data_IF_355732312612
#
_entry.id   IF_355732312612
#
_cell.length_a   1.000
_cell.length_b   1.000
_cell.length_c   1.000
_cell.angle_alpha   90.00
_cell.angle_beta   90.00
_cell.angle_gamma   90.00
#
_symmetry.space_group_name_H-M   'P 1'
#
loop_
_entity.id
_entity.type
_entity.pdbx_description
1 polymer ?
#
# COMPACT_ATOMS: atom_id res chain seq x y z
N UNK A 1 -15.67 19.02 -31.20
CA UNK A 1 -16.07 17.75 -31.53
C UNK A 1 -15.86 16.43 -30.50
N UNK A 2 -16.90 15.86 -30.04
CA UNK A 2 -16.87 14.50 -29.37
C UNK A 2 -16.15 13.53 -30.10
N UNK A 3 -15.05 12.99 -29.59
CA UNK A 3 -14.17 11.79 -29.80
C UNK A 3 -14.44 10.39 -30.16
N UNK A 4 -14.36 9.95 -31.07
CA UNK A 4 -15.06 8.54 -31.24
C UNK A 4 -14.50 7.57 -30.37
N UNK A 5 -14.91 7.21 -29.51
CA UNK A 5 -13.94 5.90 -28.85
C UNK A 5 -14.00 4.53 -29.87
N UNK A 6 -12.16 3.56 -29.65
CA UNK A 6 -12.33 2.33 -30.25
C UNK A 6 -13.05 1.45 -29.68
N UNK A 7 -14.52 0.56 -29.72
CA UNK A 7 -14.85 -0.42 -29.26
C UNK A 7 -14.45 -1.78 -29.73
N UNK A 8 -13.69 -2.39 -28.43
CA UNK A 8 -13.51 -4.16 -28.73
C UNK A 8 -14.41 -4.57 -28.96
N UNK A 9 -15.20 -5.58 -30.04
CA UNK A 9 -16.25 -5.96 -30.12
C UNK A 9 -16.00 -7.72 -30.27
N UNK A 10 -16.65 -8.48 -30.27
CA UNK A 10 -16.29 -10.13 -30.54
C UNK A 10 -16.54 -10.07 -32.28
N UNK A 11 -15.28 -10.63 -32.63
CA UNK A 11 -15.30 -11.15 -34.18
C UNK A 11 -16.38 -11.63 -34.83
N UNK A 12 -16.93 -12.58 -33.88
CA UNK A 12 -17.91 -13.51 -34.50
C UNK A 12 -19.36 -13.22 -34.48
N UNK A 13 -19.50 -12.01 -33.92
CA UNK A 13 -21.09 -11.63 -33.36
C UNK A 13 -21.12 -10.24 -33.20
N UNK A 14 -20.30 -9.72 -32.97
CA UNK A 14 -20.22 -7.97 -32.76
C UNK A 14 -20.66 -7.71 -31.13
N UNK A 15 -20.98 -8.62 -30.37
CA UNK A 15 -21.02 -8.49 -28.67
C UNK A 15 -19.89 -7.82 -28.59
N UNK A 16 -20.13 -7.87 -26.58
CA UNK A 16 -18.93 -7.19 -25.81
C UNK A 16 -18.23 -8.78 -26.26
N UNK A 17 -16.72 -7.77 -25.53
CA UNK A 17 -15.94 -9.76 -25.09
C UNK A 17 -15.35 -8.67 -23.57
N UNK A 18 -15.24 -9.86 -22.32
CA UNK A 18 -14.28 -9.02 -21.05
C UNK A 18 -13.08 -10.09 -21.66
N UNK A 19 -12.53 -9.36 -20.44
CA UNK A 19 -11.42 -10.18 -20.36
C UNK A 19 -11.32 -11.11 -19.30
N UNK A 20 -11.26 -12.24 -19.30
CA UNK A 20 -11.61 -13.45 -18.48
C UNK A 20 -9.77 -14.14 -17.65
N UNK A 21 -9.92 -13.34 -17.09
CA UNK A 21 -8.58 -13.29 -15.82
C UNK A 21 -8.06 -14.21 -15.70
N UNK A 22 -8.87 -15.74 -15.44
CA UNK A 22 -8.90 -16.90 -15.14
C UNK A 22 -8.43 -17.55 -15.97
N UNK A 23 -8.62 -17.53 -17.66
CA UNK A 23 -7.97 -18.05 -18.49
C UNK A 23 -7.39 -17.51 -19.43
N UNK A 24 -7.03 -15.93 -19.21
CA UNK A 24 -5.93 -15.09 -20.02
C UNK A 24 -6.44 -14.75 -21.18
N UNK A 25 -7.58 -14.85 -21.89
CA UNK A 25 -8.51 -14.81 -22.87
C UNK A 25 -9.83 -13.77 -22.68
N UNK A 26 -9.89 -13.64 -24.05
CA UNK A 26 -11.00 -12.65 -24.21
C UNK A 26 -12.38 -13.66 -24.83
N UNK A 27 -13.47 -13.30 -23.77
CA UNK A 27 -14.74 -14.33 -24.03
C UNK A 27 -15.42 -13.16 -24.44
N UNK A 28 -16.77 -13.43 -25.27
CA UNK A 28 -17.91 -13.19 -25.80
C UNK A 28 -18.98 -13.39 -24.65
N UNK A 29 -19.79 -11.92 -24.09
CA UNK A 29 -20.95 -12.80 -23.12
C UNK A 29 -22.37 -13.10 -24.06
N UNK A 30 -22.36 -13.29 -25.12
CA UNK A 30 -23.21 -13.43 -26.05
C UNK A 30 -23.21 -14.84 -26.71
N UNK A 31 -21.90 -14.92 -27.43
CA UNK A 31 -21.85 -16.03 -28.10
C UNK A 31 -20.89 -17.51 -27.23
N UNK A 32 -20.16 -16.84 -26.57
CA UNK A 32 -19.17 -17.75 -25.65
C UNK A 32 -17.98 -18.11 -26.33
N UNK A 33 -17.69 -17.66 -27.79
CA UNK A 33 -16.55 -17.35 -28.40
C UNK A 33 -14.88 -17.02 -27.35
N UNK A 34 -13.94 -17.07 -27.30
CA UNK A 34 -13.08 -17.27 -26.85
C UNK A 34 -12.06 -17.14 -27.97
N UNK A 35 -11.15 -15.79 -27.38
CA UNK A 35 -10.07 -15.18 -28.28
C UNK A 35 -8.86 -15.05 -27.61
N UNK A 36 -8.13 -15.70 -28.14
CA UNK A 36 -6.16 -15.03 -27.59
C UNK A 36 -5.77 -13.81 -27.72
N UNK A 37 -5.06 -13.28 -26.95
CA UNK A 37 -4.81 -11.61 -26.73
C UNK A 37 -4.56 -11.26 -27.92
N UNK A 38 -3.72 -11.73 -28.52
CA UNK A 38 -2.75 -11.30 -29.61
C UNK A 38 -3.38 -11.48 -31.24
N UNK A 39 -4.64 -12.48 -31.45
CA UNK A 39 -5.46 -12.47 -32.27
C UNK A 39 -5.99 -11.17 -32.13
N UNK A 40 -6.77 -10.74 -30.95
CA UNK A 40 -7.84 -9.75 -30.72
C UNK A 40 -6.96 -8.44 -31.05
N UNK A 41 -5.82 -8.27 -30.57
CA UNK A 41 -4.97 -7.22 -30.62
C UNK A 41 -4.43 -6.84 -32.13
N UNK A 42 -4.13 -8.01 -32.73
CA UNK A 42 -3.61 -7.97 -34.58
C UNK A 42 -5.19 -7.34 -35.32
N UNK A 43 -6.08 -7.70 -34.79
CA UNK A 43 -7.48 -7.14 -35.28
C UNK A 43 -7.78 -5.94 -34.84
N UNK A 44 -7.55 -5.14 -33.95
CA UNK A 44 -7.87 -3.57 -33.40
C UNK A 44 -6.56 -2.50 -33.59
N UNK A 45 -5.59 -3.34 -33.30
CA UNK A 45 -4.32 -2.15 -33.31
C UNK A 45 -4.21 -1.08 -34.79
N UNK A 46 -4.19 -1.29 -35.51
CA UNK A 46 -4.63 -0.68 -36.77
C UNK A 46 -5.56 0.51 -36.52
N UNK A 47 -6.61 0.04 -36.02
CA UNK A 47 -8.33 1.19 -35.34
C UNK A 47 -7.39 2.05 -34.74
N UNK A 48 -6.98 1.09 -33.29
CA UNK A 48 -6.53 2.03 -32.39
C UNK A 48 -5.15 3.11 -32.25
N UNK A 49 -3.99 2.31 -33.10
CA UNK A 49 -3.49 3.45 -33.69
C UNK A 49 -4.08 5.21 -34.61
N UNK A 50 -4.67 4.82 -35.42
CA UNK A 50 -5.77 5.65 -36.02
C UNK A 50 -6.46 6.21 -35.11
N UNK A 51 -6.94 5.69 -33.81
CA UNK A 51 -7.52 6.93 -33.35
C UNK A 51 -7.02 7.59 -32.71
N UNK A 52 -5.76 6.96 -32.12
CA UNK A 52 -4.59 8.00 -31.06
C UNK A 52 -3.85 8.68 -31.38
N UNK A 53 -3.42 8.30 -32.94
CA UNK A 53 -2.63 10.13 -33.60
C UNK A 53 -3.29 11.13 -33.72
N UNK A 54 -5.03 10.47 -34.36
CA UNK A 54 -5.75 11.79 -34.60
C UNK A 54 -6.29 12.48 -33.12
N UNK A 55 -6.33 11.70 -32.23
CA UNK A 55 -6.47 12.71 -30.28
C UNK A 55 -4.96 13.44 -30.32
N UNK A 56 -3.75 12.82 -30.11
CA UNK A 56 -2.43 13.14 -30.16
C UNK A 56 -2.64 14.24 -31.41
N UNK A 57 -2.65 14.48 -32.77
CA UNK A 57 -2.70 15.97 -33.18
C UNK A 57 -3.39 16.42 -33.17
N UNK A 58 -4.67 16.14 -32.50
CA UNK A 58 -5.80 17.00 -31.86
C UNK A 58 -5.01 18.00 -30.51
N UNK A 59 -4.47 16.85 -30.08
CA UNK A 59 -4.12 17.86 -28.66
C UNK A 59 -2.74 18.82 -29.04
N UNK A 60 -1.71 18.40 -29.68
CA UNK A 60 -0.79 18.77 -30.40
C UNK A 60 -1.34 20.70 -31.03
N UNK A 61 -2.65 20.77 -31.50
CA UNK A 61 -3.01 21.66 -32.65
C UNK A 61 -3.02 22.73 -31.69
N UNK A 62 -2.35 23.63 -32.06
CA UNK A 62 -2.45 25.24 -31.25
C UNK A 62 -3.93 25.54 -30.24
N UNK A 63 -3.50 25.19 -29.09
CA UNK A 63 -5.26 25.74 -28.26
C UNK A 63 -5.30 26.92 -28.04
N UNK A 64 -6.73 26.93 -29.03
CA UNK A 64 -7.33 28.80 -29.34
C UNK A 64 -7.13 29.44 -27.74
N UNK A 65 -6.84 30.43 -27.47
CA UNK A 65 -6.81 31.37 -26.05
C UNK A 65 -8.55 31.60 -25.58
N UNK A 66 -8.33 30.24 -25.05
CA UNK A 66 -9.63 30.05 -23.76
C UNK A 66 -9.29 29.91 -22.64
N UNK A 67 -9.92 30.44 -21.46
CA UNK A 67 -10.08 30.35 -20.12
C UNK A 67 -9.46 29.08 -19.41
N UNK A 68 -8.89 28.71 -19.07
CA UNK A 68 -8.14 27.46 -17.55
C UNK A 68 -9.62 26.92 -17.32
N UNK A 69 -10.26 27.37 -17.10
CA UNK A 69 -11.82 26.99 -16.86
C UNK A 69 -12.63 25.94 -17.99
N UNK A 70 -12.44 26.43 -19.47
CA UNK A 70 -12.63 26.09 -20.61
C UNK A 70 -11.95 24.64 -21.35
N UNK A 71 -10.41 24.79 -20.56
CA UNK A 71 -9.67 23.71 -21.02
C UNK A 71 -9.88 22.75 -20.29
N UNK A 72 -9.92 22.64 -18.26
CA UNK A 72 -10.52 21.93 -17.54
C UNK A 72 -11.73 21.35 -18.31
N UNK A 73 -12.75 21.94 -18.72
CA UNK A 73 -13.97 21.32 -19.42
C UNK A 73 -13.82 20.72 -20.67
N UNK A 74 -13.24 21.10 -21.46
CA UNK A 74 -12.76 19.75 -22.81
C UNK A 74 -11.92 18.97 -22.13
N UNK A 75 -10.88 18.54 -21.24
CA UNK A 75 -10.44 17.17 -20.88
C UNK A 75 -11.67 16.30 -20.01
N UNK A 76 -12.96 16.80 -18.92
CA UNK A 76 -14.02 16.38 -19.30
C UNK A 76 -15.14 16.30 -19.99
N UNK A 77 -14.67 16.13 -21.42
CA UNK A 77 -15.33 16.07 -22.52
C UNK A 77 -15.65 14.92 -22.55
N UNK A 78 -17.27 14.76 -22.56
CA UNK A 78 -17.92 13.06 -23.01
C UNK A 78 -17.51 12.54 -24.29
N UNK A 79 -17.34 11.86 -24.37
CA UNK A 79 -17.16 11.02 -26.05
C UNK A 79 -18.29 9.90 -26.60
N UNK A 80 -18.15 9.45 -27.71
CA UNK A 80 -19.08 8.75 -28.14
C UNK A 80 -18.86 7.41 -28.55
N UNK A 81 -19.55 6.61 -27.68
CA UNK A 81 -19.75 5.30 -27.78
C UNK A 81 -19.93 4.55 -29.61
N UNK A 82 -18.73 4.05 -30.13
CA UNK A 82 -18.73 3.89 -31.60
C UNK A 82 -19.46 2.60 -31.50
N UNK A 83 -19.69 1.71 -31.05
CA UNK A 83 -21.08 1.14 -30.95
C UNK A 83 -22.52 1.24 -30.72
N UNK A 84 -22.79 1.93 -29.92
CA UNK A 84 -24.64 2.36 -29.84
C UNK A 84 -24.03 3.88 -30.25
N UNK A 85 -23.59 4.75 -30.29
CA UNK A 85 -23.59 5.93 -30.43
C UNK A 85 -23.88 7.03 -29.30
N UNK A 86 -24.21 6.45 -28.07
CA UNK A 86 -24.24 7.17 -26.62
C UNK A 86 -22.96 7.73 -26.21
N UNK A 87 -23.54 9.37 -25.85
CA UNK A 87 -22.63 9.95 -25.37
C UNK A 87 -22.04 9.55 -23.70
N UNK A 88 -20.78 9.38 -23.75
CA UNK A 88 -20.06 8.92 -21.91
C UNK A 88 -19.56 9.77 -21.69
N UNK A 89 -20.02 10.45 -20.27
CA UNK A 89 -19.44 11.16 -19.56
C UNK A 89 -17.63 10.56 -18.66
N UNK A 90 -16.63 11.09 -18.99
CA UNK A 90 -15.43 11.17 -18.78
C UNK A 90 -15.02 12.02 -17.78
N UNK A 91 -14.37 12.33 -16.40
CA UNK A 91 -13.96 12.97 -15.85
C UNK A 91 -12.13 13.01 -16.16
N UNK A 92 -12.17 13.01 -17.53
CA UNK A 92 -10.25 13.24 -17.96
C UNK A 92 -9.33 12.02 -17.59
N UNK A 93 -10.31 11.34 -16.32
CA UNK A 93 -8.87 10.38 -15.79
C UNK A 93 -9.59 8.64 -16.58
N UNK A 94 -10.92 8.86 -16.21
CA UNK A 94 -11.18 7.08 -17.15
C UNK A 94 -11.13 7.17 -18.36
N UNK A 95 -9.94 6.41 -18.69
CA UNK A 95 -9.42 5.60 -20.00
C UNK A 95 -10.12 4.73 -20.68
N UNK A 96 -10.76 3.27 -20.31
CA UNK A 96 -11.60 2.71 -20.52
C UNK A 96 -12.61 2.38 -19.65
N UNK A 97 -13.68 2.37 -20.21
CA UNK A 97 -15.37 2.05 -19.46
C UNK A 97 -15.63 1.11 -20.05
N UNK A 98 -16.72 0.62 -19.43
CA UNK A 98 -18.11 -0.23 -20.09
C UNK A 98 -19.14 0.11 -19.64
N UNK A 99 -19.46 0.76 -21.71
CA UNK A 99 -20.63 1.43 -21.88
C UNK A 99 -21.68 0.76 -20.87
N UNK A 100 -22.34 1.51 -20.36
CA UNK A 100 -23.49 1.74 -19.47
C UNK A 100 -24.57 1.08 -20.65
N UNK A 101 -25.08 1.42 -21.93
CA UNK A 101 -26.18 1.62 -22.68
C UNK A 101 -25.91 0.27 -23.41
N UNK A 102 -24.98 0.12 -23.86
CA UNK A 102 -24.31 -1.80 -25.36
C UNK A 102 -23.46 -2.68 -24.34
N UNK A 103 -22.89 -2.41 -23.17
CA UNK A 103 -21.94 -3.48 -22.54
C UNK A 103 -20.43 -3.64 -22.85
N UNK A 104 -20.28 -2.72 -24.13
CA UNK A 104 -18.97 -2.71 -25.08
C UNK A 104 -17.88 -1.84 -24.38
N UNK A 105 -16.64 -2.36 -24.11
CA UNK A 105 -15.52 -2.09 -23.58
C UNK A 105 -15.45 -0.76 -24.39
N UNK A 106 -15.42 0.47 -23.92
CA UNK A 106 -15.22 2.00 -24.87
C UNK A 106 -13.61 2.41 -24.23
N UNK A 107 -12.97 2.37 -25.19
CA UNK A 107 -11.57 3.04 -25.11
C UNK A 107 -11.58 4.79 -24.94
N UNK A 108 -11.48 5.49 -24.01
CA UNK A 108 -11.24 7.25 -24.90
C UNK A 108 -9.91 7.51 -25.96
N UNK A 109 -10.53 8.03 -26.75
CA UNK A 109 -9.33 8.17 -27.32
C UNK A 109 -8.58 9.34 -27.01
N UNK A 110 -7.14 9.07 -26.80
CA UNK A 110 -5.95 9.98 -26.42
C UNK A 110 -6.00 9.83 -24.88
N UNK A 111 -6.37 8.85 -24.28
CA UNK A 111 -6.38 8.82 -22.53
C UNK A 111 -5.41 7.70 -22.31
N UNK A 112 -4.76 7.20 -23.11
CA UNK A 112 -3.49 6.13 -22.98
C UNK A 112 -2.61 6.10 -24.53
N UNK A 113 -2.42 7.27 -25.01
CA UNK A 113 -1.30 7.50 -25.90
C UNK A 113 -0.24 8.70 -25.84
N UNK A 114 0.64 9.03 -26.54
CA UNK A 114 1.50 9.86 -26.44
C UNK A 114 2.24 10.05 -24.98
N UNK A 115 2.13 10.85 -24.29
CA UNK A 115 2.44 11.03 -23.04
C UNK A 115 1.94 10.11 -22.02
N UNK A 116 0.52 9.93 -22.19
CA UNK A 116 -0.18 9.07 -21.47
C UNK A 116 -0.28 7.63 -21.77
N UNK A 117 0.65 6.98 -22.48
CA UNK A 117 0.97 5.45 -22.87
C UNK A 117 1.11 4.82 -21.97
N UNK A 118 0.80 4.01 -21.51
CA UNK A 118 1.51 2.97 -20.51
C UNK A 118 2.42 2.27 -21.40
N UNK A 119 3.93 1.97 -20.30
CA UNK A 119 4.92 0.89 -21.08
C UNK A 119 4.20 -0.38 -20.53
N UNK A 120 3.69 -0.81 -19.44
CA UNK A 120 3.93 -1.83 -18.69
C UNK A 120 2.41 -2.24 -18.50
N UNK A 121 2.22 -3.39 -18.17
CA UNK A 121 0.82 -3.71 -17.85
C UNK A 121 1.11 -4.60 -17.08
N UNK A 122 -0.08 -5.42 -16.07
CA UNK A 122 -0.16 -6.56 -15.28
C UNK A 122 -1.36 -7.08 -16.03
N UNK A 123 -1.64 -8.34 -16.42
CA UNK A 123 -3.11 -8.30 -16.39
C UNK A 123 -3.54 -9.43 -15.32
N UNK A 124 -4.95 -8.82 -14.85
CA UNK A 124 -5.85 -9.69 -13.61
C UNK A 124 -5.84 -11.01 -13.71
N UNK A 125 -6.03 -11.74 -13.18
CA UNK A 125 -5.68 -12.86 -12.29
C UNK A 125 -6.92 -13.60 -12.05
N UNK A 126 -6.82 -12.81 -11.06
CA UNK A 126 -8.74 -13.00 -10.11
C UNK A 126 -9.52 -12.40 -10.48
N UNK A 127 -10.74 -12.88 -10.64
CA UNK A 127 -12.15 -12.65 -10.71
C UNK A 127 -12.66 -11.59 -9.61
N UNK A 128 -13.74 -11.25 -9.67
CA UNK A 128 -14.98 -10.81 -8.75
C UNK A 128 -15.21 -12.01 -8.50
N UNK A 129 -15.42 -13.22 -8.15
CA UNK A 129 -15.50 -14.46 -7.13
C UNK A 129 -14.90 -14.38 -6.05
N UNK A 130 -13.71 -14.33 -6.53
CA UNK A 130 -12.49 -14.38 -5.58
C UNK A 130 -12.60 -13.07 -4.58
N UNK A 131 -12.76 -11.92 -5.12
CA UNK A 131 -12.55 -10.43 -4.22
C UNK A 131 -13.80 -11.02 -3.05
N UNK A 132 -14.74 -11.84 -3.22
CA UNK A 132 -15.81 -12.23 -1.99
C UNK A 132 -15.30 -12.81 -1.32
N UNK A 133 -14.70 -14.09 -1.83
CA UNK A 133 -13.90 -14.87 -1.11
C UNK A 133 -12.73 -14.58 -0.21
N UNK A 134 -11.93 -13.24 -0.58
CA UNK A 134 -10.73 -12.49 -0.10
C UNK A 134 -11.41 -11.72 0.99
N UNK A 135 -12.72 -11.15 0.86
CA UNK A 135 -13.39 -10.28 1.50
C UNK A 135 -13.56 -11.43 3.09
N UNK A 136 -14.52 -12.49 2.61
CA UNK A 136 -14.85 -12.62 3.51
C UNK A 136 -13.64 -13.62 4.59
N UNK A 137 -12.51 -13.84 4.38
CA UNK A 137 -11.12 -13.94 4.91
C UNK A 137 -10.94 -13.14 5.22
N UNK A 138 -10.60 -12.00 4.84
CA UNK A 138 -10.12 -10.59 6.09
C UNK A 138 -10.86 -10.44 6.77
N UNK A 139 -12.53 -10.72 7.25
CA UNK A 139 -12.62 -10.59 8.29
C UNK A 139 -13.03 -11.82 9.24
N UNK A 140 -12.13 -12.81 9.33
CA UNK A 140 -11.84 -14.04 10.32
C UNK A 140 -11.12 -13.09 11.14
N UNK A 141 -11.46 -14.18 12.49
CA UNK A 141 -9.89 -13.98 13.28
C UNK A 141 -10.41 -12.47 14.22
N UNK A 142 -11.13 -11.27 13.48
CA UNK A 142 -10.80 -10.28 14.14
C UNK A 142 -12.08 -10.06 15.08
N UNK A 143 -11.46 -9.77 16.06
CA UNK A 143 -12.27 -10.06 17.27
C UNK A 143 -12.75 -9.04 17.45
N UNK A 144 -12.34 -7.72 17.35
CA UNK A 144 -13.25 -6.46 17.86
C UNK A 144 -14.28 -5.87 16.93
N UNK A 145 -14.16 -7.01 15.45
CA UNK A 145 -15.25 -6.77 14.25
C UNK A 145 -16.68 -6.73 14.96
N UNK A 146 -17.79 -5.78 14.93
CA UNK A 146 -18.89 -5.83 15.05
C UNK A 146 -19.44 -6.74 14.17
N UNK A 147 -20.40 -7.90 14.44
CA UNK A 147 -21.27 -9.42 13.83
C UNK A 147 -22.08 -8.47 12.80
N UNK A 148 -22.78 -7.44 13.27
CA UNK A 148 -23.77 -6.47 12.03
C UNK A 148 -22.92 -6.11 11.11
N UNK A 149 -21.83 -5.82 11.08
CA UNK A 149 -21.19 -5.54 9.85
C UNK A 149 -20.64 -6.81 9.06
N UNK A 150 -20.25 -7.61 9.73
CA UNK A 150 -20.32 -8.84 8.50
C UNK A 150 -21.58 -9.17 8.44
N UNK A 151 -22.42 -9.31 8.90
CA UNK A 151 -24.13 -9.74 8.54
C UNK A 151 -24.80 -8.87 7.69
N UNK A 152 -24.66 -7.62 8.08
CA UNK A 152 -25.35 -6.79 7.79
C UNK A 152 -24.34 -5.51 6.37
N UNK A 153 -23.64 -5.95 6.13
CA UNK A 153 -22.85 -5.00 5.41
C UNK A 153 -23.47 -5.55 4.12
N UNK A 154 -23.89 -4.67 2.84
CA UNK A 154 -24.14 -4.52 1.88
C UNK A 154 -23.28 -4.12 0.74
N UNK A 155 -22.59 -5.17 0.35
CA UNK A 155 -21.35 -4.92 -1.06
C UNK A 155 -22.53 -3.61 -2.34
N UNK A 156 -22.31 -2.35 -1.59
CA UNK A 156 -22.27 -1.78 -2.56
C UNK A 156 -22.05 -1.56 -4.60
N UNK A 157 -20.35 -1.79 -4.23
CA UNK A 157 -19.74 -2.01 -5.43
C UNK A 157 -18.80 -2.60 -5.29
N UNK A 158 -18.30 -3.52 -6.56
CA UNK A 158 -16.84 -3.99 -6.44
C UNK A 158 -16.92 -3.79 -8.50
N UNK A 159 -15.54 -2.59 -8.17
CA UNK A 159 -15.09 -2.97 -9.25
C UNK A 159 -13.82 -3.46 -9.33
N UNK A 160 -13.27 -3.90 -11.03
CA UNK A 160 -11.86 -4.13 -11.29
C UNK A 160 -11.08 -3.12 -12.16
N UNK A 161 -10.24 -2.32 -11.15
CA UNK A 161 -9.62 -1.17 -12.06
C UNK A 161 -7.64 -0.89 -12.31
N UNK A 162 -7.92 -0.90 -13.91
CA UNK A 162 -6.55 -0.79 -13.96
C UNK A 162 -5.71 0.58 -13.37
N UNK A 163 -4.85 0.31 -12.29
CA UNK A 163 -4.72 1.43 -11.43
C UNK A 163 -2.93 2.32 -11.98
N UNK A 164 -2.48 3.22 -12.58
CA UNK A 164 -1.38 3.83 -12.88
C UNK A 164 -0.69 3.62 -11.51
N UNK A 165 0.58 3.46 -12.15
CA UNK A 165 2.06 2.92 -11.37
C UNK A 165 2.79 3.58 -12.02
N UNK A 166 3.70 4.50 -11.60
CA UNK A 166 5.29 5.11 -11.52
C UNK A 166 6.18 3.61 -10.90
N UNK A 167 7.42 2.82 -12.02
CA UNK A 167 8.28 2.18 -11.30
C UNK A 167 9.36 2.98 -11.49
N UNK A 168 10.13 3.12 -10.57
CA UNK A 168 11.26 3.57 -10.21
C UNK A 168 12.78 2.27 -10.02
N UNK A 169 13.45 2.71 -10.88
CA UNK A 169 14.84 2.08 -10.55
C UNK A 169 15.92 3.30 -10.09
N UNK A 170 16.69 3.08 -9.18
CA UNK A 170 17.97 3.55 -8.74
C UNK A 170 18.86 2.82 -7.83
N UNK A 171 20.33 2.91 -7.85
CA UNK A 171 21.30 2.45 -7.54
C UNK A 171 21.12 4.05 -6.06
N UNK A 172 21.21 3.65 -4.72
CA UNK A 172 21.70 4.23 -3.63
C UNK A 172 22.72 3.72 -3.34
N UNK A 173 23.49 5.00 -3.17
CA UNK A 173 24.94 4.96 -2.80
C UNK A 173 25.03 5.72 -1.30
N UNK A 174 25.17 4.67 -0.08
CA UNK A 174 24.68 5.76 1.69
C UNK A 174 26.06 5.51 2.55
N UNK A 175 26.20 6.33 3.05
CA UNK A 175 27.11 6.47 4.31
C UNK A 175 25.99 7.26 5.26
N UNK A 176 26.31 6.26 6.53
CA UNK A 176 25.57 6.48 7.72
C UNK A 176 26.28 6.44 8.97
N UNK A 177 26.35 7.20 9.36
CA UNK A 177 27.24 7.34 11.30
C UNK A 177 25.91 6.91 12.18
N UNK A 178 26.64 5.99 12.86
CA UNK A 178 25.17 5.66 14.11
C UNK A 178 26.02 5.55 15.28
N UNK A 179 25.39 6.41 16.30
CA UNK A 179 25.41 6.02 17.99
C UNK A 179 24.96 4.20 18.06
N UNK A 180 26.11 3.84 18.50
CA UNK A 180 25.60 2.30 18.84
C UNK A 180 26.11 2.33 20.27
N UNK A 181 25.22 1.07 20.65
CA UNK A 181 25.22 1.01 21.76
C UNK A 181 25.10 -0.46 22.77
N UNK A 182 26.12 -0.89 23.50
CA UNK A 182 25.92 -1.78 24.49
C UNK A 182 25.68 -2.09 25.56
N UNK A 183 24.49 -2.21 26.63
CA UNK A 183 23.60 -2.21 27.50
C UNK A 183 24.09 -3.58 28.35
N UNK A 184 24.56 -3.06 29.72
CA UNK A 184 25.07 -3.85 30.49
C UNK A 184 24.13 -3.77 31.83
N UNK A 185 23.50 -4.60 32.45
CA UNK A 185 22.73 -4.14 33.75
C UNK A 185 23.20 -4.89 34.83
N UNK A 186 23.73 -4.46 35.67
CA UNK A 186 24.38 -5.19 37.16
C UNK A 186 23.21 -4.79 37.98
N UNK A 187 22.81 -5.55 38.39
CA UNK A 187 21.53 -6.07 39.89
C UNK A 187 22.45 -6.12 41.22
N UNK A 188 22.97 -5.44 41.46
CA UNK A 188 23.47 -5.08 43.20
C UNK A 188 22.48 -5.17 44.49
N UNK A 189 22.86 -5.39 45.73
CA UNK A 189 22.07 -5.80 46.89
C UNK A 189 21.23 -4.27 46.90
N UNK A 190 21.52 -3.32 47.13
CA UNK A 190 21.17 -1.78 47.31
C UNK A 190 20.72 -1.11 46.16
N UNK A 191 21.39 -1.43 44.47
CA UNK A 191 20.95 -0.43 43.56
C UNK A 191 21.30 -1.61 42.08
N UNK A 192 20.66 -1.14 41.33
CA UNK A 192 20.64 -1.33 40.02
C UNK A 192 22.02 -0.36 39.18
N UNK A 193 22.62 -1.00 38.71
CA UNK A 193 23.62 -0.03 37.63
C UNK A 193 23.71 -0.48 36.07
N UNK A 194 23.01 0.30 35.36
CA UNK A 194 23.04 0.01 33.89
C UNK A 194 24.40 0.59 33.09
N UNK A 195 25.50 0.25 32.67
CA UNK A 195 26.25 0.85 32.07
C UNK A 195 25.99 0.53 30.61
N UNK A 196 26.30 1.80 29.75
CA UNK A 196 26.12 1.98 28.46
C UNK A 196 27.12 2.28 27.73
N UNK A 197 28.18 1.24 27.02
CA UNK A 197 29.10 1.59 26.39
C UNK A 197 28.09 2.14 24.96
N UNK A 198 29.05 3.48 24.56
CA UNK A 198 28.19 4.41 23.23
C UNK A 198 29.40 4.11 22.56
N UNK A 199 28.92 3.65 21.08
CA UNK A 199 30.11 3.46 20.07
C UNK A 199 29.91 4.55 18.93
N UNK A 200 30.90 5.18 17.97
CA UNK A 200 30.70 5.64 16.79
C UNK A 200 30.86 4.79 15.77
N UNK A 201 29.82 4.34 14.75
CA UNK A 201 29.82 3.21 14.06
C UNK A 201 28.94 3.99 12.71
N UNK A 202 30.43 3.65 11.43
CA UNK A 202 30.43 4.06 10.60
C UNK A 202 30.11 3.01 9.15
N UNK A 203 29.04 3.37 8.29
CA UNK A 203 28.70 1.87 7.30
C UNK A 203 28.90 3.48 5.83
N UNK A 204 29.38 2.31 5.11
CA UNK A 204 29.38 2.86 3.63
C UNK A 204 28.88 1.65 3.17
N UNK A 205 27.99 1.79 2.03
CA UNK A 205 27.66 0.94 1.13
C UNK A 205 27.05 1.33 -0.04
N UNK A 206 26.54 0.27 -0.85
CA UNK A 206 25.00 0.56 -1.88
C UNK A 206 24.48 -0.38 -2.16
N UNK A 207 23.27 -0.10 -2.48
CA UNK A 207 21.65 -0.89 -2.33
C UNK A 207 21.41 -0.90 -4.23
N UNK A 208 20.76 -1.49 -4.80
CA UNK A 208 20.11 -1.44 -5.61
C UNK A 208 18.75 -1.31 -5.88
N UNK A 209 17.62 -0.72 -6.23
CA UNK A 209 16.44 -0.88 -6.44
C UNK A 209 15.80 -0.79 -7.80
N UNK A 210 15.41 -1.71 -7.73
CA UNK A 210 14.04 -1.86 -9.09
C UNK A 210 12.75 -2.12 -8.88
N UNK A 211 12.59 -1.57 -9.83
CA UNK A 211 10.98 -1.08 -10.53
C UNK A 211 10.11 -0.59 -8.69
N UNK A 212 10.73 0.27 -8.09
CA UNK A 212 9.54 0.71 -6.65
C UNK A 212 8.30 1.52 -7.38
N UNK A 213 7.24 0.93 -7.01
CA UNK A 213 5.81 1.46 -7.18
C UNK A 213 5.26 2.26 -6.56
N UNK A 214 4.91 3.03 -7.01
CA UNK A 214 4.22 4.26 -6.49
C UNK A 214 2.91 4.70 -7.55
N UNK A 215 1.66 4.41 -7.01
CA UNK A 215 0.56 4.96 -7.29
C UNK A 215 0.56 6.33 -8.12
N UNK A 216 0.21 6.33 -9.46
CA UNK A 216 -0.28 7.88 -10.51
C UNK A 216 -1.20 8.57 -10.14
N UNK A 217 -1.96 8.08 -9.26
CA UNK A 217 -3.37 8.42 -9.09
C UNK A 217 -4.38 9.44 -7.62
N UNK A 218 -4.26 10.73 -7.87
CA UNK A 218 -4.83 11.35 -6.07
C UNK A 218 -6.27 10.92 -5.72
N UNK A 219 -6.77 10.24 -6.91
CA UNK A 219 -7.79 9.67 -6.56
C UNK A 219 -7.93 8.16 -5.53
N UNK A 220 -6.81 7.74 -5.93
CA UNK A 220 -6.52 6.29 -4.93
C UNK A 220 -5.67 6.61 -3.58
N UNK A 221 -6.17 6.05 -2.41
CA UNK A 221 -5.36 6.26 -1.41
C UNK A 221 -4.07 5.46 -1.50
N UNK A 222 -3.05 6.25 -1.00
CA UNK A 222 -1.62 5.34 -1.30
C UNK A 222 -1.36 4.20 0.08
N UNK A 223 -1.91 4.82 0.89
CA UNK A 223 -1.89 3.65 1.92
C UNK A 223 -2.79 1.94 1.35
N UNK A 224 -3.70 2.66 0.92
CA UNK A 224 -4.37 1.06 0.16
C UNK A 224 -3.59 0.56 -1.06
N UNK A 225 -3.19 1.41 -2.07
CA UNK A 225 -2.37 0.97 -3.21
C UNK A 225 -1.12 0.55 -2.27
N UNK A 226 -0.28 0.97 -1.68
CA UNK A 226 0.57 0.54 -1.10
C UNK A 226 0.56 -1.19 0.03
N UNK A 227 -0.29 -0.77 0.35
CA UNK A 227 -0.74 -2.08 1.19
C UNK A 227 -1.27 -3.28 0.77
N UNK A 228 -1.26 -3.33 -0.78
CA UNK A 228 -1.48 -4.55 -1.49
C UNK A 228 -0.59 -5.18 -2.12
N UNK A 229 1.11 -4.65 -1.92
CA UNK A 229 1.94 -4.73 -2.62
C UNK A 229 2.48 -5.90 -1.87
N UNK A 230 3.43 -6.97 -2.55
CA UNK A 230 4.10 -6.58 -3.75
C UNK A 230 3.15 -7.45 -4.82
N UNK A 231 3.26 -6.74 -5.82
CA UNK A 231 2.64 -7.36 -7.66
C UNK A 231 3.59 -8.27 -7.77
N UNK A 232 3.62 -9.68 -8.55
CA UNK A 232 4.35 -10.56 -9.09
C UNK A 232 4.92 -10.19 -10.52
N UNK A 233 5.83 -9.50 -10.65
CA UNK A 233 6.25 -8.78 -11.76
C UNK A 233 6.96 -10.06 -12.89
N UNK A 234 6.33 -11.47 -12.71
CA UNK A 234 6.87 -12.21 -13.51
C UNK A 234 5.42 -12.47 -14.84
N UNK A 235 4.40 -11.28 -14.11
CA UNK A 235 3.25 -11.37 -15.34
C UNK A 235 3.65 -10.03 -15.96
N UNK A 236 4.00 -9.40 -15.60
CA UNK A 236 4.73 -7.92 -16.49
C UNK A 236 4.36 -8.55 -18.39
N UNK A 237 3.75 -7.32 -18.83
CA UNK A 237 3.95 -7.32 -20.14
C UNK A 237 4.15 -6.14 -21.28
N UNK A 238 4.40 -6.08 -22.08
CA UNK A 238 4.39 -5.05 -22.86
C UNK A 238 2.87 -4.17 -22.70
N UNK A 239 2.47 -3.18 -22.66
CA UNK A 239 0.78 -2.62 -22.63
C UNK A 239 0.39 -2.94 -23.74
N UNK A 240 -1.09 -3.34 -23.48
CA UNK A 240 -1.75 -3.71 -24.66
C UNK A 240 -3.28 -3.22 -24.09
N UNK A 241 -4.13 -2.29 -24.76
CA UNK A 241 -5.51 -2.38 -24.34
C UNK A 241 -6.51 -3.14 -24.44
N UNK A 242 -5.83 -4.85 -24.95
CA UNK A 242 -6.34 -5.91 -25.16
C UNK A 242 -6.95 -6.66 -23.60
N UNK A 243 -6.43 -6.22 -22.75
CA UNK A 243 -6.28 -6.60 -21.44
C UNK A 243 -7.37 -5.67 -20.58
N UNK A 244 -7.76 -4.58 -20.69
CA UNK A 244 -8.60 -3.86 -20.82
C UNK A 244 -10.27 -4.12 -20.40
N UNK A 245 -10.68 -4.98 -21.85
CA UNK A 245 -12.23 -5.81 -21.74
C UNK A 245 -13.01 -6.11 -20.45
N UNK A 246 -14.01 -5.06 -19.96
CA UNK A 246 -14.49 -5.73 -18.81
C UNK A 246 -13.87 -5.11 -17.44
N UNK A 247 -13.08 -4.35 -17.50
CA UNK A 247 -12.32 -3.26 -16.50
C UNK A 247 -12.11 -1.96 -16.86
N UNK A 248 -12.11 -1.49 -15.49
CA UNK A 248 -12.08 -0.17 -15.65
C UNK A 248 -10.02 0.34 -15.76
N UNK A 249 -9.68 1.19 -16.80
CA UNK A 249 -8.65 2.08 -17.11
C UNK A 249 -8.33 3.30 -16.57
N UNK A 250 -7.76 3.48 -15.44
CA UNK A 250 -7.39 5.15 -15.64
C UNK A 250 -5.94 5.40 -15.78
N UNK A 251 -5.77 6.66 -16.39
CA UNK A 251 -4.58 7.14 -16.85
C UNK A 251 -4.34 8.02 -15.55
N UNK A 252 -3.03 8.48 -14.97
CA UNK A 252 -1.94 8.61 -14.39
C UNK A 252 -2.56 10.31 -14.59
N UNK A 253 -2.67 11.04 -12.92
CA UNK A 253 -3.25 12.44 -12.80
C UNK A 253 -1.93 12.98 -11.99
N UNK A 254 -1.19 12.18 -11.68
CA UNK A 254 -0.14 12.77 -10.95
C UNK A 254 1.04 12.00 -11.67
N UNK A 255 2.26 13.22 -12.07
CA UNK A 255 3.38 12.92 -12.79
C UNK A 255 4.54 12.63 -12.34
N UNK A 256 5.27 11.61 -13.26
CA UNK A 256 6.49 11.50 -12.48
C UNK A 256 7.55 11.76 -11.68
N UNK A 257 7.71 13.30 -11.51
CA UNK A 257 8.49 14.17 -10.87
C UNK A 257 7.31 14.44 -9.48
N UNK A 258 6.30 14.26 -10.11
CA UNK A 258 5.59 14.55 -8.47
C UNK A 258 5.35 13.34 -7.36
N UNK A 259 5.38 12.07 -8.15
CA UNK A 259 5.60 10.88 -7.29
C UNK A 259 6.66 10.39 -6.84
N UNK A 260 8.18 10.50 -7.29
CA UNK A 260 9.49 10.86 -7.15
C UNK A 260 9.62 10.57 -5.63
N UNK A 261 9.45 11.58 -4.55
CA UNK A 261 9.91 12.01 -3.68
C UNK A 261 8.83 10.81 -2.85
N UNK A 262 8.14 10.26 -3.10
CA UNK A 262 7.71 8.97 -2.14
C UNK A 262 8.34 7.65 -2.56
N UNK A 263 8.84 7.17 -3.99
CA UNK A 263 9.76 6.51 -3.89
C UNK A 263 11.39 7.00 -3.39
N UNK A 264 12.17 7.65 -3.57
CA UNK A 264 12.87 8.32 -2.88
C UNK A 264 12.96 7.86 -1.29
N UNK A 265 11.59 8.43 -0.18
CA UNK A 265 11.56 8.28 0.69
C UNK A 265 11.75 6.89 1.21
N UNK A 266 10.80 5.90 0.04
CA UNK A 266 10.74 4.37 0.41
C UNK A 266 12.32 3.66 0.28
N UNK A 267 12.98 4.32 -0.88
CA UNK A 267 14.33 3.89 -0.75
C UNK A 267 15.18 4.35 0.11
N UNK A 268 14.97 5.52 0.46
CA UNK A 268 16.27 6.17 1.54
C UNK A 268 15.75 5.36 2.97
N UNK A 269 14.73 4.87 3.43
CA UNK A 269 14.18 4.26 4.08
C UNK A 269 15.08 2.71 4.75
N UNK A 270 14.93 2.09 3.42
CA UNK A 270 15.65 0.66 3.37
C UNK A 270 16.67 1.01 3.73
N UNK A 271 17.73 1.81 2.33
CA UNK A 271 18.69 1.76 2.35
C UNK A 271 19.36 2.24 3.64
N UNK A 272 18.94 3.24 5.05
CA UNK A 272 19.51 3.19 6.12
C UNK A 272 18.79 1.67 6.81
N UNK A 273 18.16 1.50 6.88
CA UNK A 273 17.83 0.32 7.76
C UNK A 273 18.29 -1.26 7.82
N UNK A 274 18.53 -1.10 6.11
CA UNK A 274 19.76 -2.49 5.66
C UNK A 274 21.29 -1.75 6.41
N UNK A 275 21.37 -0.86 6.41
CA UNK A 275 22.77 -0.30 6.91
C UNK A 275 23.02 -0.48 8.89
N UNK A 276 22.03 -0.11 8.77
CA UNK A 276 21.86 -0.27 10.30
C UNK A 276 21.60 -1.53 10.87
N UNK A 277 21.13 -2.63 9.98
CA UNK A 277 21.19 -3.79 10.00
C UNK A 277 22.19 -5.10 10.68
N UNK A 278 23.73 -4.51 9.40
CA UNK A 278 24.81 -4.68 9.77
C UNK A 278 25.38 -4.17 11.36
N UNK A 279 24.99 -3.28 11.78
CA UNK A 279 25.28 -2.70 13.25
C UNK A 279 24.27 -3.19 14.41
N UNK A 280 23.53 -3.70 14.17
CA UNK A 280 22.75 -4.12 15.35
C UNK A 280 23.27 -6.16 15.95
N UNK A 281 23.82 -6.45 13.96
CA UNK A 281 24.27 -7.69 14.22
C UNK A 281 25.40 -7.71 15.78
N UNK A 282 26.34 -6.52 15.98
CA UNK A 282 27.10 -6.62 16.74
C UNK A 282 26.91 -5.55 18.16
N UNK A 283 26.01 -4.86 17.56
CA UNK A 283 25.53 -3.97 19.04
C UNK A 283 23.75 -3.92 19.47
N UNK A 284 24.02 -3.39 20.64
CA UNK A 284 22.27 -4.06 20.82
C UNK A 284 21.39 -3.10 20.34
N UNK A 285 21.75 -1.82 20.04
CA UNK A 285 20.83 -0.84 19.43
C UNK A 285 21.63 0.70 18.73
N UNK A 286 21.00 0.66 17.58
CA UNK A 286 22.10 1.94 16.71
C UNK A 286 21.34 2.94 16.44
N UNK A 287 21.42 4.20 16.77
CA UNK A 287 20.39 5.65 16.55
C UNK A 287 21.55 5.89 15.41
N UNK A 288 20.60 6.49 14.14
CA UNK A 288 21.37 7.78 13.23
C UNK A 288 21.54 8.76 13.78
N UNK A 289 23.05 9.38 13.72
CA UNK A 289 23.08 10.37 13.98
C UNK A 289 23.05 11.21 12.49
N UNK A 290 23.76 10.81 11.53
CA UNK A 290 24.10 11.55 10.27
C UNK A 290 23.59 10.73 9.27
N UNK A 291 23.28 11.00 7.76
CA UNK A 291 23.57 10.42 6.91
C UNK A 291 23.82 11.37 5.19
N UNK A 292 24.52 10.67 4.86
CA UNK A 292 24.55 11.27 2.98
C UNK A 292 23.78 9.95 2.40
N UNK A 293 22.92 10.57 1.16
CA UNK A 293 23.00 10.04 0.10
C UNK A 293 22.82 10.07 -0.92
N UNK A 294 23.46 9.50 -1.83
CA UNK A 294 23.46 9.63 -3.33
C UNK A 294 23.00 8.89 -4.13
N UNK A 295 21.47 9.33 -5.22
CA UNK A 295 20.80 8.37 -6.56
C UNK A 295 21.71 8.38 -7.22
N UNK A 296 21.54 7.78 -8.47
CA UNK A 296 21.51 6.91 -9.55
C UNK A 296 20.56 6.63 -9.92
N UNK A 297 20.00 7.27 -10.49
CA UNK A 297 17.98 7.37 -10.72
C UNK A 297 18.80 6.27 -12.27
N UNK A 298 17.47 5.81 -12.56
CA UNK A 298 17.18 5.21 -13.60
C UNK A 298 16.06 5.61 -14.39
N UNK A 299 15.87 6.05 -15.57
CA UNK A 299 14.44 5.93 -16.34
C UNK A 299 12.98 5.43 -15.91
N UNK A 300 12.28 5.84 -15.73
CA UNK A 300 10.93 4.85 -14.47
C UNK A 300 10.34 4.16 -16.20
N UNK A 301 9.59 3.47 -15.52
CA UNK A 301 8.17 2.77 -16.49
C UNK A 301 6.87 3.08 -15.84
N UNK A 302 5.93 3.86 -16.57
CA UNK A 302 4.51 3.58 -16.52
C UNK A 302 4.02 2.87 -17.34
N UNK A 303 3.44 1.78 -15.81
CA UNK A 303 2.69 0.58 -15.79
C UNK A 303 1.22 0.93 -15.14
N UNK A 304 0.56 -0.05 -15.71
CA UNK A 304 -1.03 -0.48 -15.66
C UNK A 304 -0.96 -1.37 -14.44
N UNK A 305 -1.55 -1.48 -12.84
CA UNK A 305 -1.77 -2.72 -12.33
C UNK A 305 -3.15 -3.05 -11.97
N UNK A 306 -4.03 -4.16 -12.02
CA UNK A 306 -4.71 -4.98 -11.56
C UNK A 306 -5.43 -4.38 -10.50
N UNK A 307 -6.19 -4.02 -9.64
CA UNK A 307 -6.22 -3.28 -8.49
C UNK A 307 -8.08 -4.19 -8.54
N UNK A 308 -8.36 -4.79 -7.53
CA UNK A 308 -9.94 -5.11 -7.05
C UNK A 308 -9.99 -3.48 -6.30
N UNK A 309 -11.16 -2.74 -6.43
CA UNK A 309 -11.82 -1.20 -5.30
C UNK A 309 -13.27 -2.06 -5.33
N UNK A 310 -13.07 -2.35 -3.53
CA UNK A 310 -14.73 -2.73 -3.30
C UNK A 310 -15.03 -1.65 -2.12
N UNK A 311 -16.34 -0.70 -2.11
CA UNK A 311 -16.84 0.01 -1.36
C UNK A 311 -18.30 -0.82 -1.14
N UNK A 312 -18.20 0.22 0.27
CA UNK A 312 -19.54 -0.52 1.33
C UNK A 312 -20.15 0.46 2.63
N UNK A 313 -20.98 0.40 2.94
CA UNK A 313 -21.78 1.23 3.58
C UNK A 313 -22.48 0.97 4.72
N UNK A 314 -21.88 1.20 6.03
CA UNK A 314 -22.32 0.74 7.50
C UNK A 314 -22.65 2.11 8.25
N UNK A 315 -23.39 1.77 8.60
CA UNK A 315 -23.98 3.31 9.87
C UNK A 315 -24.04 4.49 9.69
N UNK A 316 -23.75 4.55 7.96
CA UNK A 316 -23.91 6.19 7.45
C UNK A 316 -22.44 6.55 7.29
N UNK A 317 -21.40 5.50 7.43
CA UNK A 317 -19.76 5.52 6.92
C UNK A 317 -19.08 4.66 5.71
N UNK A 318 -19.15 5.25 4.72
CA UNK A 318 -18.53 4.57 3.90
C UNK A 318 -16.97 3.66 3.92
N UNK A 319 -16.54 2.65 3.54
CA UNK A 319 -15.41 1.83 3.62
C UNK A 319 -14.52 1.14 2.64
N UNK A 320 -13.40 1.53 2.62
CA UNK A 320 -13.30 1.21 1.09
C UNK A 320 -12.01 0.20 1.23
N UNK A 321 -12.10 -0.90 0.50
CA UNK A 321 -11.54 -2.02 0.52
C UNK A 321 -10.71 -1.87 -0.92
N UNK A 322 -9.15 -2.57 -0.76
CA UNK A 322 -8.44 -2.78 -2.08
C UNK A 322 -7.75 -4.37 -2.06
N UNK A 323 -7.95 -4.72 -3.44
CA UNK A 323 -7.35 -6.11 -3.58
C UNK A 323 -6.20 -6.08 -4.97
N UNK A 324 -5.70 -6.82 -4.56
CA UNK A 324 -4.44 -7.11 -5.14
C UNK A 324 -5.11 -8.12 -6.35
N UNK A 325 -5.16 -7.54 -7.67
CA UNK A 325 -6.08 -8.40 -8.80
C UNK A 325 -5.08 -9.82 -9.14
N UNK A 326 -3.80 -9.67 -8.73
CA UNK A 326 -2.81 -10.88 -9.10
C UNK A 326 -2.92 -11.81 -7.93
N UNK A 327 -2.60 -11.62 -6.71
CA UNK A 327 -2.23 -12.42 -5.16
C UNK A 327 -3.46 -12.76 -4.64
N UNK A 328 -4.22 -11.42 -4.64
CA UNK A 328 -5.75 -11.71 -3.66
C UNK A 328 -5.37 -10.91 -2.56
N UNK A 329 -4.15 -10.65 -2.19
CA UNK A 329 -3.96 -9.89 -0.73
C UNK A 329 -5.18 -8.61 -0.72
N UNK A 330 -5.94 -8.75 0.42
CA UNK A 330 -7.35 -7.78 0.43
C UNK A 330 -6.74 -6.80 1.69
N UNK A 331 -6.96 -5.57 1.68
CA UNK A 331 -6.79 -4.54 2.58
C UNK A 331 -7.89 -3.53 2.83
N UNK A 332 -8.19 -3.16 4.01
CA UNK A 332 -9.42 -2.06 3.82
C UNK A 332 -9.20 -2.11 5.56
N UNK A 333 -10.25 -0.76 5.53
CA UNK A 333 -10.47 -0.26 6.92
C UNK A 333 -11.80 -0.84 7.88
N UNK A 334 -11.06 -1.66 8.99
CA UNK A 334 -12.95 -2.19 9.38
C UNK A 334 -13.04 -1.37 10.70
N UNK A 335 -14.30 -1.62 11.11
CA UNK A 335 -14.74 -0.61 11.87
C UNK A 335 -14.64 -1.77 13.35
N UNK A 336 -14.13 -0.51 13.90
CA UNK A 336 -14.45 -1.30 15.06
C UNK A 336 -15.40 -1.70 16.56
N UNK A 337 -15.33 -2.39 17.24
CA UNK A 337 -16.92 -2.37 18.40
C UNK A 337 -16.54 -1.98 19.44
N UNK A 338 -16.60 -0.20 19.58
CA UNK A 338 -16.40 -0.06 21.08
C UNK A 338 -16.68 -0.92 22.57
N UNK A 339 -18.28 -1.82 22.09
CA UNK A 339 -18.23 -2.61 23.63
C UNK A 339 -17.34 -3.25 23.89
N UNK A 340 -16.98 -4.08 22.42
CA UNK A 340 -16.21 -5.25 22.37
C UNK A 340 -14.18 -4.66 22.73
N UNK A 341 -14.24 -3.87 22.37
CA UNK A 341 -12.57 -3.35 22.76
C UNK A 341 -12.71 -2.82 24.39
N UNK A 342 -13.96 -2.00 24.63
CA UNK A 342 -13.96 -2.05 26.70
C UNK A 342 -13.94 -3.39 27.23
N UNK A 343 -14.99 -4.39 26.89
CA UNK A 343 -14.58 -6.05 27.05
C UNK A 343 -12.69 -5.98 27.29
N UNK A 344 -12.30 -6.10 26.21
CA UNK A 344 -11.27 -6.45 25.97
C UNK A 344 -10.26 -5.95 26.63
N UNK A 345 -10.17 -4.46 26.76
CA UNK A 345 -9.13 -3.50 27.89
C UNK A 345 -9.81 -4.14 29.16
N UNK A 346 -10.85 -4.06 29.87
CA UNK A 346 -10.84 -4.50 31.08
C UNK A 346 -9.87 -6.33 31.45
N UNK A 347 -10.53 -6.87 30.12
CA UNK A 347 -9.52 -8.29 30.25
C UNK A 347 -7.89 -8.01 30.66
N UNK A 348 -7.41 -7.34 29.46
CA UNK A 348 -6.16 -6.87 29.43
C UNK A 348 -5.35 -6.59 31.11
N UNK A 349 -6.81 -5.41 31.68
CA UNK A 349 -6.06 -4.60 32.97
C UNK A 349 -6.54 -5.65 34.34
N UNK A 350 -6.67 -6.62 34.24
CA UNK A 350 -6.93 -7.85 34.91
C UNK A 350 -5.73 -8.95 34.72
N UNK A 351 -5.51 -9.04 33.71
CA UNK A 351 -4.12 -10.13 33.48
C UNK A 351 -3.04 -8.88 33.61
N UNK A 352 -2.66 -8.22 33.16
CA UNK A 352 -1.89 -7.57 33.60
C UNK A 352 -1.66 -6.64 34.83
N UNK A 353 -2.61 -6.78 35.85
CA UNK A 353 -3.04 -6.78 37.27
C UNK A 353 -2.17 -7.64 38.24
N UNK A 354 -2.95 -9.18 37.67
CA UNK A 354 -2.53 -10.44 37.80
C UNK A 354 -0.57 -10.46 37.42
N UNK A 355 -0.44 -10.41 36.23
CA UNK A 355 0.72 -10.61 36.37
C UNK A 355 2.03 -9.47 36.92
N UNK A 356 1.18 -8.32 37.28
CA UNK A 356 2.19 -7.16 37.78
C UNK A 356 2.30 -8.09 39.26
N UNK A 357 1.21 -8.29 39.82
CA UNK A 357 1.45 -8.78 41.63
C UNK A 357 2.46 -9.91 41.76
N UNK A 358 2.64 -11.16 40.07
CA UNK A 358 3.21 -11.94 40.58
C UNK A 358 4.84 -11.24 40.08
N UNK A 359 5.25 -10.60 39.30
CA UNK A 359 6.16 -10.46 38.47
C UNK A 359 6.87 -9.83 39.69
N UNK A 360 6.67 -8.66 40.85
CA UNK A 360 6.70 -7.93 41.33
C UNK A 360 7.18 -7.74 43.12
N UNK A 361 5.70 -8.86 43.37
CA UNK A 361 5.64 -9.06 44.86
C UNK A 361 6.10 -10.85 44.85
N UNK A 362 6.14 -11.10 44.27
CA UNK A 362 6.84 -13.00 44.34
C UNK A 362 5.73 -13.32 45.55
N UNK A 363 6.46 -14.01 46.61
CA UNK A 363 5.82 -14.71 47.44
C UNK A 363 4.53 -13.65 48.09
N UNK A 364 4.49 -12.40 47.89
CA UNK A 364 3.57 -11.71 48.73
C UNK A 364 1.96 -11.13 48.07
N UNK A 365 2.34 -11.81 46.63
CA UNK A 365 1.40 -11.31 45.79
C UNK A 365 -0.12 -11.51 45.80
N UNK A 366 -0.40 -10.49 45.85
CA UNK A 366 -1.86 -9.76 46.66
C UNK A 366 -2.26 -10.03 48.14
N UNK A 367 -0.78 -9.31 49.24
CA UNK A 367 -1.35 -8.98 50.40
C UNK A 367 -1.76 -8.05 50.75
N UNK A 368 -2.84 -7.95 51.03
CA UNK A 368 -3.91 -6.55 51.46
C UNK A 368 -3.01 -5.50 51.66
N UNK A 369 -2.09 -5.84 52.92
CA UNK A 369 -0.82 -4.42 52.92
C UNK A 369 -0.20 -3.35 51.95
N UNK A 370 -0.16 -4.28 50.50
CA UNK A 370 0.59 -3.59 49.58
C UNK A 370 -0.42 -2.78 48.14
N UNK A 371 -1.85 -3.20 48.65
CA UNK A 371 -2.72 -2.42 47.66
C UNK A 371 -3.25 -1.34 48.23
N UNK A 372 -2.26 -0.95 49.34
CA UNK A 372 -2.19 1.08 49.34
C UNK A 372 -1.64 2.02 48.55
N UNK A 373 -2.09 3.15 48.01
CA UNK A 373 -1.99 3.88 46.93
C UNK A 373 -0.80 4.71 47.59
N UNK A 374 0.50 4.13 47.97
CA UNK A 374 1.75 4.96 47.91
C UNK A 374 2.32 4.63 46.39
N UNK A 375 3.21 5.41 46.20
CA UNK A 375 3.61 6.03 44.91
C UNK A 375 4.61 4.41 44.17
N UNK A 376 4.89 3.75 45.10
CA UNK A 376 5.48 2.55 44.47
C UNK A 376 3.66 1.41 44.24
N UNK A 377 2.54 1.58 45.39
CA UNK A 377 1.62 0.50 44.52
C UNK A 377 0.49 1.15 43.73
N UNK A 378 1.05 2.41 43.16
CA UNK A 378 0.15 3.37 41.95
C UNK A 378 0.72 2.84 40.65
N UNK A 379 2.22 2.77 40.53
CA UNK A 379 2.75 2.24 39.49
C UNK A 379 2.78 0.50 39.04
N UNK A 380 2.53 -0.11 40.15
CA UNK A 380 2.80 -1.76 40.13
C UNK A 380 1.20 -2.09 39.96
N UNK A 381 -0.21 -1.28 40.79
CA UNK A 381 -1.24 -1.50 40.38
C UNK A 381 -1.85 -1.03 39.65
N UNK A 382 -1.67 0.23 38.94
CA UNK A 382 -2.40 0.95 37.99
C UNK A 382 -1.53 1.12 36.80
N UNK A 383 -0.32 1.83 36.82
CA UNK A 383 0.26 2.09 35.64
C UNK A 383 0.69 0.63 34.54
N UNK A 384 1.58 0.06 35.49
CA UNK A 384 1.72 -0.91 34.70
C UNK A 384 0.77 -1.84 33.67
N UNK A 385 -0.08 -2.19 34.60
CA UNK A 385 -1.92 -3.41 33.75
C UNK A 385 -2.41 -2.17 33.34
N UNK A 386 -2.65 -0.92 32.83
CA UNK A 386 -2.33 0.36 31.80
C UNK A 386 -1.59 0.08 30.56
N UNK A 387 -0.64 -0.12 30.98
CA UNK A 387 0.62 -0.09 29.92
C UNK A 387 0.47 -1.57 29.19
N UNK A 388 0.18 -2.91 29.72
CA UNK A 388 -0.76 -4.17 28.92
C UNK A 388 -1.60 -3.44 28.05
N UNK A 389 -2.68 -3.00 28.67
CA UNK A 389 -4.15 -2.57 28.24
C UNK A 389 -3.92 -1.54 26.86
N UNK A 390 -2.95 -0.56 27.09
CA UNK A 390 -2.38 0.34 25.80
C UNK A 390 -2.00 -0.89 24.91
N UNK A 391 -1.25 -1.71 24.81
CA UNK A 391 -0.35 -2.38 24.09
C UNK A 391 -1.38 -3.37 23.30
N UNK A 392 -2.35 -3.93 24.38
CA UNK A 392 -3.20 -4.85 24.23
C UNK A 392 -4.11 -4.67 23.20
N UNK A 393 -4.20 -2.98 23.09
CA UNK A 393 -5.82 -2.12 22.34
C UNK A 393 -4.99 -1.96 20.92
N UNK A 394 -3.96 -1.66 21.13
CA UNK A 394 -3.04 -0.48 19.96
C UNK A 394 -3.28 -1.95 19.23
N UNK A 395 -2.87 -3.17 19.54
CA UNK A 395 -2.59 -4.48 19.11
C UNK A 395 -3.30 -5.06 18.17
N UNK A 396 -5.25 -5.18 18.86
CA UNK A 396 -6.47 -5.58 18.50
C UNK A 396 -6.80 -4.76 17.76
N UNK A 397 -6.71 -2.96 17.65
CA UNK A 397 -7.15 -2.15 16.88
C UNK A 397 -6.69 -1.95 15.56
N UNK A 398 -5.06 -2.01 15.69
CA UNK A 398 -3.92 -2.59 14.45
C UNK A 398 -4.56 -4.01 13.62
N UNK A 399 -4.93 -4.58 14.36
CA UNK A 399 -5.60 -5.65 12.97
C UNK A 399 -6.70 -5.31 12.39
N UNK A 400 -7.34 -4.32 12.64
CA UNK A 400 -8.29 -3.83 12.15
C UNK A 400 -8.43 -2.74 11.07
N UNK A 401 -7.03 -2.06 11.02
CA UNK A 401 -6.08 -1.17 10.05
C UNK A 401 -5.14 -1.81 9.15
N UNK A 402 -5.67 -2.13 7.81
CA UNK A 402 -4.64 -2.81 7.07
C UNK A 402 -4.15 -1.91 5.95
N UNK A 403 -4.67 -1.16 5.61
CA UNK A 403 -4.20 -0.17 5.23
C UNK A 403 -3.06 0.65 5.60
N UNK A 404 -2.04 1.07 5.24
CA UNK A 404 -0.98 2.20 5.60
C UNK A 404 -0.11 2.30 4.88
N UNK A 405 0.34 3.40 4.46
CA UNK A 405 1.25 3.74 3.40
C UNK A 405 2.99 2.86 3.90
N UNK A 406 3.00 2.76 2.51
CA UNK A 406 4.56 2.15 2.89
C UNK A 406 5.62 2.57 2.90
N UNK A 407 6.40 2.73 4.15
CA UNK A 407 7.77 3.53 4.36
C UNK A 407 9.13 3.02 4.19
N UNK A 408 9.00 1.66 3.43
CA UNK A 408 10.17 1.00 3.11
C UNK A 408 9.90 0.33 1.78
N UNK A 409 11.06 0.02 0.75
CA UNK A 409 10.97 -0.75 -0.01
C UNK A 409 11.62 -1.71 -0.32
N UNK A 410 12.08 -2.70 0.77
CA UNK A 410 12.28 -3.95 0.97
C UNK A 410 12.56 -5.03 0.02
N UNK A 411 11.41 -4.93 -0.72
CA UNK A 411 10.36 -6.06 -1.57
C UNK A 411 11.30 -6.08 -2.94
N UNK A 412 11.67 -4.90 -3.34
CA UNK A 412 12.44 -4.54 -4.69
C UNK A 412 13.55 -3.49 -4.19
N UNK A 413 14.59 -4.03 -3.42
CA UNK A 413 15.77 -3.83 -3.19
C UNK A 413 16.78 -5.37 -3.37
N UNK A 414 17.51 -4.86 -4.31
CA UNK A 414 18.84 -6.01 -4.16
C UNK A 414 19.74 -6.44 -2.94
N UNK A 415 20.74 -6.92 -2.63
CA UNK A 415 21.66 -7.29 -1.83
C UNK A 415 22.27 -5.87 -1.24
N UNK A 416 22.59 -5.52 0.05
CA UNK A 416 23.57 -4.74 0.33
C UNK A 416 24.58 -4.98 -0.14
N UNK A 417 25.44 -4.01 -0.61
CA UNK A 417 27.14 -4.28 -0.95
C UNK A 417 27.67 -3.15 -0.11
N UNK A 418 28.22 -3.87 1.13
CA UNK A 418 29.20 -3.06 2.29
C UNK A 418 30.52 -2.61 1.70
N UNK A 419 30.34 -1.71 1.52
CA UNK A 419 31.88 -1.02 1.01
C UNK A 419 33.06 -0.55 1.91
N UNK A 420 32.47 0.15 3.17
CA UNK A 420 33.40 0.11 4.72
C UNK A 420 32.39 0.15 5.78
N UNK A 421 33.45 0.07 6.44
CA UNK A 421 33.06 -0.03 8.04
C UNK A 421 34.09 0.44 8.65
N UNK A 422 33.50 0.63 10.07
CA UNK A 422 34.49 1.56 10.97
C UNK A 422 33.90 1.72 11.94
N UNK A 423 34.34 1.70 13.02
CA UNK A 423 33.28 1.42 14.97
C UNK A 423 34.85 2.11 15.73
N UNK A 424 34.16 3.07 16.21
CA UNK A 424 35.23 3.73 17.14
C UNK A 424 34.23 3.64 18.86
N UNK A 425 34.82 3.41 19.92
CA UNK A 425 34.60 3.62 21.48
C UNK A 425 34.54 5.04 21.31
N UNK A 426 33.37 5.76 22.06
CA UNK A 426 33.37 6.92 22.08
C UNK A 426 33.51 7.22 23.64
N UNK A 427 32.41 6.75 24.68
CA UNK A 427 32.34 7.15 25.76
C UNK A 427 31.33 5.66 26.84
N UNK A 428 31.54 5.91 27.77
CA UNK A 428 31.16 4.94 28.77
C UNK A 428 30.00 5.77 29.65
N UNK A 429 28.55 5.91 29.43
CA UNK A 429 27.68 6.30 30.77
C UNK A 429 27.36 5.57 31.20
N UNK A 430 26.89 5.94 32.77
CA UNK A 430 27.02 5.11 34.19
C UNK A 430 25.29 5.85 34.56
N UNK A 431 24.32 4.72 34.72
CA UNK A 431 23.20 5.31 35.22
C UNK A 431 23.44 4.56 36.84
N UNK A 432 22.69 4.48 37.72
CA UNK A 432 23.23 4.24 39.00
C UNK A 432 21.29 4.38 39.46
N UNK A 433 20.15 3.32 39.46
CA UNK A 433 19.29 3.88 40.36
C UNK A 433 18.87 2.99 41.47
N UNK A 434 19.44 3.68 42.80
CA UNK A 434 18.66 2.91 43.91
C UNK A 434 17.53 2.72 44.35
N UNK A 435 17.93 0.96 44.86
CA UNK A 435 16.65 0.43 45.48
C UNK A 435 16.16 0.99 46.73
N UNK A 436 15.08 1.53 46.46
CA UNK A 436 14.68 1.78 47.81
C UNK A 436 14.75 0.69 49.05
N UNK A 437 15.02 0.87 49.90
CA UNK A 437 15.20 0.36 51.18
C UNK A 437 14.00 0.66 52.30
N UNK A 438 13.25 0.12 51.97
CA UNK A 438 11.97 -0.06 52.96
C UNK A 438 12.12 -0.87 54.13
N UNK A 439 13.11 0.43 54.91
CA UNK A 439 13.04 -0.71 56.07
C UNK A 439 13.22 0.66 57.24
N UNK A 440 12.22 1.60 57.52
CA UNK A 440 11.61 2.53 58.53
C UNK A 440 10.07 2.84 58.74
#
# INVERSE_FOLDING_TARGET
MAFESVNYQCPACGGPLHFASAEQKLVCDYCDSRFEVEEVEALYRERQDKADAKADAAAAAPKPAADDAVQELAQNAGYICSSCGAELMSDGTVAVTTCPYCGNSAVAPGQLSGDFSPDLVIPFKLGRDDVTAALKEHYKDKILLPKSFVTGNHIDEVQGVYVPFWLYGARVDGEVYFDATNETVTEESDRTVTTTDHYDAYRKGNISFRRVPVDGSSKMPDGHMDAIEPFDYDALRPFSVVYMPGYIANRYDEDCETCKARAERRMEESAISALRETVVDEYDDATVESKQLDYTWEDSDYALFPVWMLSTSWNGKSYLFAMNGQTGRLVGELPCSKPKLAIASVLFFVIGFVLSQILFMGENAFDPDYLAFDIEGILINIIAPLIIVIIGDVLLVGQLKTANEATHADEYCGELDLTEKHDTFSHTETTVVMKDDKDD
#
